data_IF_945054475016
#
_entry.id   IF_945054475016
#
_cell.length_a   1.000
_cell.length_b   1.000
_cell.length_c   1.000
_cell.angle_alpha   90.00
_cell.angle_beta   90.00
_cell.angle_gamma   90.00
#
_symmetry.space_group_name_H-M   'P 1'
#
loop_
_entity.id
_entity.type
_entity.pdbx_description
1 polymer ?
#
# COMPACT_ATOMS: atom_id res chain seq x y z
N UNK A 1 -9.48 28.72 20.00
CA UNK A 1 -9.89 28.49 18.08
C UNK A 1 -11.00 27.74 18.48
N UNK A 2 -12.00 27.68 18.37
CA UNK A 2 -13.07 26.70 18.34
C UNK A 2 -13.35 25.86 17.09
N UNK A 3 -13.21 24.48 17.56
CA UNK A 3 -12.84 23.37 16.36
C UNK A 3 -14.49 23.15 15.70
N UNK A 4 -14.32 23.70 14.79
CA UNK A 4 -15.57 23.66 13.75
C UNK A 4 -15.84 22.23 13.51
N UNK A 5 -17.12 21.61 14.56
CA UNK A 5 -17.57 20.17 13.92
C UNK A 5 -17.70 19.86 12.33
N UNK A 6 -16.59 19.16 11.46
CA UNK A 6 -16.55 18.98 10.41
C UNK A 6 -17.92 17.90 10.13
N UNK A 7 -19.46 18.27 8.77
CA UNK A 7 -20.24 17.65 8.45
C UNK A 7 -19.67 16.44 8.25
N UNK A 8 -20.64 15.53 8.78
CA UNK A 8 -20.79 14.08 8.03
C UNK A 8 -20.27 13.77 6.66
N UNK A 9 -20.77 14.59 5.35
CA UNK A 9 -20.66 14.48 4.32
C UNK A 9 -19.80 14.72 4.18
N UNK A 10 -18.74 15.79 4.70
CA UNK A 10 -17.44 16.25 4.26
C UNK A 10 -16.44 15.49 4.47
N UNK A 11 -16.24 14.75 5.51
CA UNK A 11 -15.88 13.91 6.10
C UNK A 11 -16.23 12.24 5.52
N UNK A 12 -17.52 12.00 4.19
CA UNK A 12 -17.16 10.54 3.58
C UNK A 12 -16.61 11.71 2.68
N UNK A 13 -16.69 13.00 1.88
CA UNK A 13 -16.02 12.91 1.26
C UNK A 13 -14.71 12.90 0.99
N UNK A 14 -13.93 13.63 2.25
CA UNK A 14 -12.47 13.36 2.42
C UNK A 14 -11.96 11.35 2.13
N UNK A 15 -13.21 11.01 3.14
CA UNK A 15 -12.54 9.40 2.83
C UNK A 15 -12.89 9.02 1.54
N UNK A 16 -13.40 9.63 0.75
CA UNK A 16 -13.44 8.84 -0.72
C UNK A 16 -12.34 9.32 -1.40
N UNK A 17 -12.42 10.60 -1.35
CA UNK A 17 -10.93 11.11 -1.94
C UNK A 17 -9.75 10.68 -1.82
N UNK A 18 -9.33 10.36 -0.73
CA UNK A 18 -8.35 9.73 0.12
C UNK A 18 -8.25 8.34 -0.68
N UNK A 19 -9.55 7.50 -0.88
CA UNK A 19 -9.60 5.91 -1.03
C UNK A 19 -9.17 6.37 -2.97
N UNK A 20 -9.72 6.64 -3.30
CA UNK A 20 -9.54 7.47 -5.04
C UNK A 20 -8.37 7.84 -5.33
N UNK A 21 -7.32 8.56 -4.66
CA UNK A 21 -6.29 9.50 -4.47
C UNK A 21 -4.95 8.39 -4.11
N UNK A 22 -5.32 6.73 -3.63
CA UNK A 22 -4.37 6.15 -3.23
C UNK A 22 -3.39 5.72 -4.51
N UNK A 23 -2.55 5.90 -4.80
CA UNK A 23 -1.51 5.64 -6.03
C UNK A 23 -0.33 5.07 -4.90
N UNK A 24 -0.43 3.92 -5.13
CA UNK A 24 0.51 3.18 -4.77
C UNK A 24 1.86 3.45 -4.95
N UNK A 25 3.28 3.56 -4.52
CA UNK A 25 4.39 3.52 -4.95
C UNK A 25 4.42 1.91 -5.86
N UNK A 26 5.60 2.35 -7.01
CA UNK A 26 6.32 1.18 -7.20
C UNK A 26 6.48 -0.16 -6.58
N UNK A 27 6.36 -1.89 -6.87
CA UNK A 27 6.35 -2.55 -5.95
C UNK A 27 5.64 -2.90 -4.62
N UNK A 28 4.13 -1.81 -4.88
CA UNK A 28 3.14 -2.20 -3.94
C UNK A 28 2.12 -3.09 -3.87
N UNK A 29 2.31 -3.86 -3.26
CA UNK A 29 1.08 -5.01 -3.10
C UNK A 29 -0.25 -4.94 -2.35
N UNK A 30 -1.44 -4.54 -3.64
CA UNK A 30 -2.55 -4.08 -2.76
C UNK A 30 -3.43 -4.57 -1.86
N UNK A 31 -3.42 -6.01 -2.53
CA UNK A 31 -4.24 -7.48 -1.74
C UNK A 31 -3.41 -8.41 -2.08
N UNK A 32 -3.79 -9.22 -1.16
CA UNK A 32 -3.31 -10.54 -1.19
C UNK A 32 -3.80 -11.60 -2.12
N UNK A 33 -2.70 -12.08 -3.33
CA UNK A 33 -3.31 -12.83 -4.16
C UNK A 33 -4.14 -13.82 -3.88
N UNK A 34 -3.99 -14.63 -2.45
CA UNK A 34 -4.38 -15.73 -1.93
C UNK A 34 -5.57 -15.42 -1.69
N UNK A 35 -5.91 -14.75 -0.41
CA UNK A 35 -7.22 -14.74 0.21
C UNK A 35 -7.92 -13.34 0.09
N UNK A 36 -7.19 -12.29 -1.00
CA UNK A 36 -7.78 -11.09 -0.95
C UNK A 36 -7.93 -9.96 0.10
N UNK A 37 -7.32 -9.79 1.10
CA UNK A 37 -7.21 -9.19 1.81
C UNK A 37 -6.10 -8.36 1.77
N UNK A 38 -6.40 -7.35 2.39
CA UNK A 38 -5.74 -5.72 1.97
C UNK A 38 -4.56 -5.36 3.07
N UNK A 39 -5.04 -6.36 4.41
CA UNK A 39 -3.73 -6.42 5.77
C UNK A 39 -2.50 -7.18 5.04
N UNK A 40 -2.01 -6.42 4.66
CA UNK A 40 -0.27 -6.76 4.36
C UNK A 40 0.55 -5.58 5.33
N UNK A 41 1.79 -6.55 5.55
CA UNK A 41 2.70 -6.16 6.39
C UNK A 41 3.69 -6.64 5.92
N UNK A 42 4.53 -5.48 5.70
CA UNK A 42 6.19 -4.82 4.53
C UNK A 42 7.40 -5.43 5.71
N UNK A 43 7.86 -7.04 5.25
CA UNK A 43 8.83 -7.42 6.33
C UNK A 43 10.25 -6.81 6.16
N UNK A 44 10.52 -7.07 5.20
CA UNK A 44 12.38 -6.44 4.41
C UNK A 44 12.35 -5.51 3.25
N UNK A 45 13.28 -4.78 2.84
CA UNK A 45 13.63 -4.28 1.57
C UNK A 45 15.00 -4.29 1.73
N UNK A 46 15.43 -4.50 0.18
CA UNK A 46 16.43 -4.91 0.02
C UNK A 46 16.99 -3.43 -1.61
N UNK A 47 17.98 -2.37 -1.64
CA UNK A 47 18.08 -1.79 -3.05
C UNK A 47 19.61 -1.89 -3.14
N UNK A 48 19.41 -2.61 -4.15
CA UNK A 48 21.05 -2.64 -4.89
C UNK A 48 21.06 -2.92 -6.76
N UNK A 49 21.73 -1.25 -6.26
CA UNK A 49 21.71 -0.87 -7.96
C UNK A 49 20.46 -0.55 -8.30
N UNK A 50 20.17 -0.77 -9.59
CA UNK A 50 18.70 -0.27 -10.41
C UNK A 50 17.80 -2.03 -9.85
N UNK A 51 18.50 -2.55 -9.05
CA UNK A 51 17.28 -3.47 -8.86
C UNK A 51 16.64 -3.60 -7.02
N UNK A 52 14.97 -3.72 -6.82
CA UNK A 52 14.85 -3.12 -5.84
C UNK A 52 14.07 -4.67 -5.34
N UNK A 53 14.27 -5.29 -4.16
CA UNK A 53 13.59 -6.39 -3.45
C UNK A 53 12.61 -6.20 -2.34
N UNK A 54 11.56 -6.57 -2.38
CA UNK A 54 10.73 -6.21 -0.96
C UNK A 54 9.68 -7.94 -1.00
N UNK A 55 9.78 -7.79 0.54
CA UNK A 55 9.51 -8.93 1.13
C UNK A 55 7.75 -8.71 2.08
N UNK A 56 6.87 -9.30 1.95
CA UNK A 56 5.41 -8.87 2.06
C UNK A 56 4.99 -10.14 3.10
N UNK A 57 4.21 -10.20 4.08
CA UNK A 57 3.46 -11.02 4.24
C UNK A 57 1.59 -10.72 4.65
N UNK A 58 0.76 -11.35 4.27
CA UNK A 58 -0.76 -11.42 4.47
C UNK A 58 -1.09 -11.30 5.96
N UNK A 59 -1.58 -10.42 6.63
CA UNK A 59 -1.59 -10.80 8.32
C UNK A 59 -2.74 -11.89 8.60
N UNK A 60 -3.81 -12.58 7.63
CA UNK A 60 -5.06 -13.13 7.97
C UNK A 60 -4.77 -14.06 7.38
N UNK A 61 -4.01 -14.76 6.03
CA UNK A 61 -3.39 -16.06 5.84
C UNK A 61 -2.20 -16.20 5.61
N UNK A 62 -1.47 -15.41 6.30
CA UNK A 62 -0.12 -15.49 6.41
C UNK A 62 0.81 -16.35 5.35
N UNK A 63 0.19 -15.60 3.82
CA UNK A 63 0.71 -16.20 3.03
C UNK A 63 1.85 -14.93 2.46
N UNK A 64 3.08 -15.39 2.32
CA UNK A 64 4.47 -14.20 1.71
C UNK A 64 4.09 -14.05 0.28
N UNK A 65 4.51 -12.74 -0.02
CA UNK A 65 4.89 -12.25 -1.31
C UNK A 65 6.22 -11.72 -1.72
N UNK A 66 7.07 -11.66 -2.76
CA UNK A 66 8.17 -11.03 -2.82
C UNK A 66 8.11 -10.43 -4.19
N UNK A 67 8.40 -9.23 -4.22
CA UNK A 67 8.05 -8.26 -5.35
C UNK A 67 9.42 -8.03 -5.33
N UNK A 68 10.46 -8.00 -7.08
CA UNK A 68 11.67 -7.57 -7.37
C UNK A 68 11.37 -6.51 -8.43
N UNK A 69 11.41 -5.79 -8.38
CA UNK A 69 11.59 -4.53 -9.61
C UNK A 69 13.19 -4.08 -10.13
N UNK A 70 13.26 -3.89 -11.61
CA UNK A 70 14.37 -3.69 -12.07
C UNK A 70 14.18 -2.24 -13.04
N UNK A 71 14.60 -1.70 -12.38
CA UNK A 71 14.62 -0.13 -13.10
C UNK A 71 15.84 0.48 -14.83
N UNK A 72 15.36 0.80 -15.57
CA UNK A 72 16.93 1.46 -16.24
C UNK A 72 16.96 2.41 -16.32
N UNK A 73 17.71 3.09 -16.26
CA UNK A 73 17.83 4.72 -16.98
C UNK A 73 17.71 5.20 -17.97
N UNK A 74 16.46 4.88 -18.84
CA UNK A 74 16.10 5.51 -19.95
C UNK A 74 17.11 6.46 -20.18
#
# INVERSE_FOLDING_TARGET
>A
MPKRKLKLWTKIKFALFWIFKYTPGSGTIVNCGNCKSIRIIFRNSKQEGNVYTSEYVCKDCGAVGKCTEIWSDK
#
